data_IF_375929994340
#
_entry.id   IF_375929994340
#
_cell.length_a   1.000
_cell.length_b   1.000
_cell.length_c   1.000
_cell.angle_alpha   90.00
_cell.angle_beta   90.00
_cell.angle_gamma   90.00
#
_symmetry.space_group_name_H-M   'P 1'
#
loop_
_entity.id
_entity.type
_entity.pdbx_description
1 polymer ?
#
# COMPACT_ATOMS: atom_id res chain seq x y z
N UNK A 1 -11.53 3.79 -2.35
CA UNK A 1 -10.72 2.77 -1.31
C UNK A 1 -9.64 3.34 -0.59
N UNK A 2 -8.92 2.76 -1.52
CA UNK A 2 -7.37 3.39 -1.12
C UNK A 2 -6.77 4.26 -0.29
N UNK A 3 -7.34 5.51 -0.64
CA UNK A 3 -7.16 6.81 -0.16
C UNK A 3 -7.76 6.96 1.32
N UNK A 4 -8.62 6.48 1.56
CA UNK A 4 -9.73 6.34 2.82
C UNK A 4 -8.62 5.54 3.53
N UNK A 5 -8.14 4.17 3.25
CA UNK A 5 -7.24 3.46 4.13
C UNK A 5 -5.96 3.81 4.26
N UNK A 6 -5.62 4.65 3.51
CA UNK A 6 -4.34 5.68 3.77
C UNK A 6 -4.61 7.04 4.86
N UNK A 7 -6.06 7.72 4.91
CA UNK A 7 -6.13 8.97 5.63
C UNK A 7 -6.51 8.04 7.07
N UNK A 8 -7.17 7.04 6.77
CA UNK A 8 -7.38 6.27 8.20
C UNK A 8 -5.88 5.79 9.18
N UNK A 9 -5.20 4.93 8.27
CA UNK A 9 -3.98 4.83 8.87
C UNK A 9 -2.85 6.10 8.69
N UNK A 10 -2.59 7.06 8.68
CA UNK A 10 -1.89 8.41 9.26
C UNK A 10 -2.74 8.53 10.19
N UNK A 11 -3.93 8.39 10.37
CA UNK A 11 -4.50 9.36 11.80
C UNK A 11 -4.55 8.33 12.85
N UNK A 12 -3.64 7.19 12.60
CA UNK A 12 -3.63 6.18 13.66
C UNK A 12 -2.23 5.54 13.21
N UNK A 13 -1.52 6.20 13.16
CA UNK A 13 0.09 6.05 12.75
C UNK A 13 0.82 5.04 14.06
N UNK A 14 0.59 5.92 14.88
CA UNK A 14 1.34 5.26 16.26
C UNK A 14 0.89 3.97 16.44
N UNK A 15 -0.81 3.62 16.56
CA UNK A 15 -1.23 2.36 16.55
C UNK A 15 -0.88 1.49 15.94
N UNK A 16 -0.78 1.79 14.56
CA UNK A 16 -0.40 0.66 13.93
C UNK A 16 0.78 0.47 13.48
N UNK A 17 1.31 1.44 13.71
CA UNK A 17 3.18 1.08 13.75
C UNK A 17 3.81 0.18 14.83
N UNK A 18 3.29 0.51 15.95
CA UNK A 18 3.76 0.38 16.82
C UNK A 18 3.97 -1.10 17.13
N UNK A 19 3.67 -1.97 16.64
CA UNK A 19 3.90 -4.17 16.54
C UNK A 19 4.92 -4.39 15.42
N UNK A 20 5.09 -3.23 14.85
CA UNK A 20 6.04 -3.59 13.79
C UNK A 20 7.39 -2.32 13.10
N UNK A 21 7.39 -1.67 14.87
CA UNK A 21 8.51 -0.96 15.01
C UNK A 21 9.89 -1.35 14.71
N UNK A 22 10.22 -2.57 14.68
CA UNK A 22 11.67 -3.29 14.32
C UNK A 22 11.72 -3.77 12.98
N UNK A 23 10.77 -3.88 12.18
CA UNK A 23 10.71 -4.16 11.10
C UNK A 23 10.49 -2.77 9.77
N UNK A 24 10.01 -2.00 10.39
CA UNK A 24 9.54 -0.76 9.72
C UNK A 24 10.42 0.33 9.87
N UNK A 25 10.69 1.67 8.64
CA UNK A 25 11.61 2.90 8.47
C UNK A 25 10.83 3.36 8.12
N UNK A 26 9.50 3.99 8.71
CA UNK A 26 9.11 4.95 8.11
C UNK A 26 9.25 6.25 8.86
N UNK A 27 9.83 7.67 7.86
CA UNK A 27 9.92 8.63 7.85
C UNK A 27 8.45 9.57 8.29
N UNK A 28 7.89 9.73 9.15
CA UNK A 28 6.66 10.81 9.23
C UNK A 28 6.71 12.12 8.50
N UNK A 29 7.94 12.29 8.05
CA UNK A 29 7.84 14.00 7.52
C UNK A 29 7.63 13.85 6.11
N UNK A 30 8.17 12.46 5.78
CA UNK A 30 8.32 12.07 4.55
C UNK A 30 6.86 11.23 3.95
N UNK A 31 5.65 11.39 4.74
CA UNK A 31 4.18 10.96 4.37
C UNK A 31 3.39 12.19 3.52
N UNK A 32 2.89 12.22 2.41
CA UNK A 32 1.99 13.66 2.12
C UNK A 32 0.96 13.22 3.01
N UNK A 33 0.44 14.49 3.00
CA UNK A 33 -1.18 14.48 3.65
C UNK A 33 -1.99 14.06 3.88
N UNK A 34 -2.75 14.02 4.18
CA UNK A 34 -4.00 12.92 3.78
C UNK A 34 -5.18 13.62 2.92
N UNK A 35 -5.11 15.35 3.16
CA UNK A 35 -5.80 15.94 2.24
C UNK A 35 -5.28 15.68 0.46
N UNK A 36 -3.92 16.25 0.82
CA UNK A 36 -2.95 16.07 -0.87
C UNK A 36 -3.34 14.63 -1.21
N UNK A 37 -3.46 13.22 -0.75
CA UNK A 37 -3.66 12.28 -1.04
C UNK A 37 -4.75 11.92 -1.70
N UNK A 38 -5.56 12.59 -0.50
CA UNK A 38 -7.48 12.54 -1.00
C UNK A 38 -7.65 12.68 -3.14
N UNK A 39 -6.80 13.80 -3.24
CA UNK A 39 -6.59 14.24 -4.45
C UNK A 39 -6.55 13.84 -5.66
N UNK A 40 -5.31 12.63 -5.03
CA UNK A 40 -4.53 12.09 -6.08
C UNK A 40 -5.27 11.25 -6.91
N UNK A 41 -4.96 10.98 -8.34
CA UNK A 41 -5.25 10.68 -9.54
C UNK A 41 -4.80 8.71 -9.41
N UNK A 42 -5.72 7.70 -9.66
CA UNK A 42 -5.11 6.35 -9.70
C UNK A 42 -3.95 6.43 -9.89
N UNK A 43 -3.65 6.27 -11.06
CA UNK A 43 -2.32 6.32 -11.40
C UNK A 43 -1.25 7.07 -10.74
N UNK A 44 -1.18 7.97 -10.51
CA UNK A 44 -0.69 9.19 -9.09
C UNK A 44 -0.32 7.90 -7.68
N UNK A 45 -1.46 7.48 -7.27
CA UNK A 45 -1.29 7.06 -5.79
C UNK A 45 -0.70 5.54 -6.43
N UNK A 46 -0.84 5.03 -7.44
CA UNK A 46 -0.23 3.17 -7.59
C UNK A 46 0.92 3.79 -7.66
N UNK A 47 1.61 4.85 -8.72
CA UNK A 47 2.94 5.27 -9.08
C UNK A 47 3.75 5.50 -7.32
N UNK A 48 3.35 6.32 -6.65
CA UNK A 48 3.34 6.72 -5.10
C UNK A 48 3.85 5.29 -4.16
N UNK A 49 2.98 4.13 -4.66
CA UNK A 49 2.94 2.99 -3.69
C UNK A 49 3.34 1.80 -4.21
N UNK A 50 3.62 1.65 -5.76
CA UNK A 50 3.90 0.48 -6.00
C UNK A 50 5.93 0.27 -5.83
N UNK A 51 6.13 -0.96 -5.22
CA UNK A 51 7.94 -1.14 -4.98
C UNK A 51 8.58 -1.28 -6.49
N UNK A 52 8.74 -0.27 -6.64
CA UNK A 52 9.19 0.23 -8.16
C UNK A 52 10.30 1.62 -7.43
N UNK A 53 11.96 1.10 -7.67
CA UNK A 53 12.75 1.90 -7.36
C UNK A 53 13.21 2.93 -8.49
N UNK A 54 12.61 2.19 -9.53
CA UNK A 54 13.06 3.39 -10.62
C UNK A 54 12.05 4.38 -10.76
N UNK A 55 11.02 4.07 -10.00
CA UNK A 55 10.19 5.38 -10.33
C UNK A 55 10.44 6.88 -9.17
N UNK A 56 10.46 7.41 -10.07
CA UNK A 56 10.74 8.91 -9.44
C UNK A 56 9.64 9.03 -8.31
N UNK A 57 8.33 8.58 -8.01
CA UNK A 57 7.50 9.11 -7.59
C UNK A 57 7.29 8.11 -6.19
N UNK A 58 7.87 6.84 -6.17
CA UNK A 58 7.68 6.04 -5.52
C UNK A 58 8.46 6.18 -4.32
N UNK A 59 7.01 6.27 -3.07
CA UNK A 59 7.02 6.69 -1.68
C UNK A 59 7.75 5.38 -0.63
N UNK A 60 8.97 4.79 -0.14
CA UNK A 60 9.03 3.64 0.47
C UNK A 60 8.19 3.59 2.24
N UNK A 61 7.94 5.15 2.53
CA UNK A 61 7.36 5.35 3.43
C UNK A 61 6.14 5.41 3.41
N UNK A 62 5.46 5.82 2.55
CA UNK A 62 3.95 5.96 2.01
C UNK A 62 3.63 4.31 1.71
N UNK A 63 4.40 3.40 1.42
CA UNK A 63 3.87 1.68 0.75
C UNK A 63 4.27 1.41 2.35
N UNK A 64 5.22 1.69 3.11
CA UNK A 64 4.94 1.15 4.51
C UNK A 64 4.29 1.19 5.43
N UNK A 65 3.15 2.20 5.72
CA UNK A 65 2.34 2.85 5.60
C UNK A 65 0.96 1.92 5.61
N UNK A 66 0.78 2.02 4.41
CA UNK A 66 -0.21 1.34 3.81
C UNK A 66 -0.05 -0.71 4.01
N UNK A 67 0.85 -0.59 4.15
CA UNK A 67 1.72 -2.24 4.53
C UNK A 67 0.95 -2.86 5.61
N UNK A 68 1.13 -1.83 7.02
CA UNK A 68 0.48 -1.99 8.01
C UNK A 68 -0.74 -1.62 8.25
N UNK A 69 -1.04 -0.17 7.54
CA UNK A 69 -2.40 -0.25 7.56
C UNK A 69 -3.48 -1.00 6.97
N UNK A 70 -3.03 -2.30 6.58
CA UNK A 70 -3.75 -3.12 6.51
C UNK A 70 -5.26 -3.77 6.90
N UNK A 71 -4.73 -3.37 8.53
CA UNK A 71 -5.94 -3.53 9.45
C UNK A 71 -7.42 -3.09 9.69
N UNK A 72 -6.87 -1.35 9.04
CA UNK A 72 -8.30 -0.55 8.55
C UNK A 72 -8.89 -1.23 7.46
N UNK A 73 -8.45 -1.39 6.19
CA UNK A 73 -8.80 -2.24 5.27
C UNK A 73 -9.63 -3.57 5.82
N UNK A 74 -9.01 -4.44 6.64
CA UNK A 74 -9.82 -5.41 6.81
C UNK A 74 -11.07 -5.05 8.16
N UNK A 75 -10.79 -3.63 8.95
CA UNK A 75 -12.01 -3.10 9.53
C UNK A 75 -13.55 -2.88 8.59
N UNK A 76 -13.24 -2.79 7.12
CA UNK A 76 -14.22 -2.44 5.94
C UNK A 76 -15.05 -3.53 5.62
N UNK A 77 -14.37 -4.95 6.20
CA UNK A 77 -15.31 -5.36 6.18
C UNK A 77 -15.71 -5.97 4.79
N UNK A 78 -17.37 -5.99 4.69
CA UNK A 78 -17.87 -7.13 3.20
C UNK A 78 -17.47 -5.70 2.21
N UNK A 79 -17.44 -4.56 1.80
CA UNK A 79 -16.77 -3.47 1.03
C UNK A 79 -15.90 -3.91 0.62
N UNK A 80 -14.42 -4.17 1.36
CA UNK A 80 -13.20 -4.55 0.60
C UNK A 80 -12.93 -5.99 0.29
N UNK A 81 -14.19 -6.65 0.80
CA UNK A 81 -14.23 -8.50 0.60
C UNK A 81 -14.59 -8.39 -1.01
N UNK A 82 -15.65 -7.32 -1.11
CA UNK A 82 -16.50 -7.35 -2.69
C UNK A 82 -15.51 -6.59 -3.56
N UNK A 83 -14.97 -5.98 -3.34
CA UNK A 83 -13.93 -5.36 -3.69
C UNK A 83 -12.92 -6.53 -4.55
N UNK A 84 -12.07 -7.25 -3.68
CA UNK A 84 -11.30 -7.92 -3.78
C UNK A 84 -12.04 -9.05 -4.60
N UNK A 85 -13.24 -9.81 -4.70
CA UNK A 85 -14.09 -10.20 -5.46
C UNK A 85 -14.37 -9.79 -6.92
N UNK A 86 -14.62 -8.23 -6.82
CA UNK A 86 -14.94 -8.06 -8.28
C UNK A 86 -13.55 -7.32 -8.82
N UNK A 87 -12.55 -6.81 -8.54
CA UNK A 87 -11.54 -7.19 -9.11
C UNK A 87 -10.31 -7.81 -9.05
N UNK A 88 -10.89 -9.13 -8.84
CA UNK A 88 -9.71 -10.13 -8.75
C UNK A 88 -8.78 -10.47 -10.19
N UNK A 89 -9.26 -10.31 -11.03
CA UNK A 89 -8.59 -10.49 -12.18
C UNK A 89 -7.41 -9.44 -12.95
N UNK A 90 -7.61 -8.49 -12.30
CA UNK A 90 -6.38 -7.22 -11.89
C UNK A 90 -5.52 -7.57 -10.62
N UNK A 91 -5.85 -7.68 -9.53
CA UNK A 91 -5.29 -8.10 -8.34
C UNK A 91 -4.31 -9.39 -8.90
N UNK A 92 -5.05 -10.62 -9.50
CA UNK A 92 -4.07 -12.15 -9.74
C UNK A 92 -3.12 -11.19 -10.65
N UNK A 93 -3.37 -10.65 -11.44
CA UNK A 93 -2.13 -10.43 -12.32
C UNK A 93 -1.13 -9.20 -11.77
N UNK A 94 -1.77 -8.61 -10.91
CA UNK A 94 -0.31 -8.07 -10.10
C UNK A 94 0.41 -8.66 -9.02
N UNK A 95 -0.55 -9.67 -8.25
CA UNK A 95 0.37 -10.21 -7.62
C UNK A 95 1.15 -11.74 -8.15
N UNK A 96 0.62 -11.93 -8.89
CA UNK A 96 1.82 -12.74 -9.62
C UNK A 96 2.61 -12.51 -10.43
N UNK A 97 2.98 -11.15 -11.55
CA UNK A 97 4.09 -10.33 -11.63
C UNK A 97 4.88 -10.06 -10.26
N UNK A 98 4.17 -9.69 -8.84
CA UNK A 98 5.11 -9.47 -8.09
C UNK A 98 5.31 -10.21 -7.86
N UNK A 99 5.15 -11.69 -7.26
CA UNK A 99 5.78 -12.40 -6.23
C UNK A 99 5.93 -13.31 -7.21
N UNK A 100 6.05 -14.03 -8.12
CA UNK A 100 6.54 -15.03 -9.01
C UNK A 100 7.33 -14.41 -10.12
N UNK A 101 7.13 -13.78 -10.79
CA UNK A 101 7.90 -13.10 -11.93
C UNK A 101 9.12 -12.31 -11.53
N UNK A 102 8.94 -11.44 -10.53
CA UNK A 102 9.90 -10.97 -10.04
C UNK A 102 11.32 -11.04 -8.79
N UNK A 103 10.22 -12.31 -7.99
CA UNK A 103 10.61 -12.34 -6.56
C UNK A 103 10.84 -13.95 -6.88
N UNK A 104 10.01 -15.33 -7.26
CA UNK A 104 10.48 -16.34 -6.99
C UNK A 104 11.08 -16.44 -8.44
N UNK A 105 10.75 -16.64 -9.81
CA UNK A 105 11.51 -16.45 -10.77
C UNK A 105 13.06 -16.69 -11.00
N UNK A 106 13.47 -15.47 -10.59
CA UNK A 106 14.63 -14.63 -10.62
C UNK A 106 15.44 -15.81 -9.63
N UNK A 107 15.11 -16.48 -8.66
CA UNK A 107 16.16 -16.86 -7.46
C UNK A 107 16.10 -18.23 -8.20
N UNK A 108 15.79 -19.12 -9.22
CA UNK A 108 16.27 -20.36 -10.26
C UNK A 108 16.70 -20.26 -11.23
N UNK A 109 16.82 -18.78 -11.82
CA UNK A 109 17.75 -18.06 -12.71
C UNK A 109 18.73 -17.33 -12.72
#
# INVERSE_FOLDING_TARGET
MARAIYRHAHSRYEELCKPYATVIDIDPARLPAPDEVDGWEARHYAAVLRHDQSQPLYNPHFRQLIHVGYKVAAEMGERYLDALKRFRPTIARNVTANIYERHLRRIFL
#
